data_IF_988902017219
#
_entry.id   IF_988902017219
#
_cell.length_a   1.000
_cell.length_b   1.000
_cell.length_c   1.000
_cell.angle_alpha   90.00
_cell.angle_beta   90.00
_cell.angle_gamma   90.00
#
_symmetry.space_group_name_H-M   'P 1'
#
loop_
_entity.id
_entity.type
_entity.pdbx_description
1 polymer ?
#
# COMPACT_ATOMS: atom_id res chain seq x y z
N UNK A 1 -4.26 -40.04 70.05
CA UNK A 1 -4.00 -40.94 68.79
C UNK A 1 -4.87 -40.05 67.57
N UNK A 2 -4.18 -39.08 66.95
CA UNK A 2 -4.77 -38.53 65.68
C UNK A 2 -5.10 -39.62 64.48
N UNK A 3 -6.20 -39.61 64.19
CA UNK A 3 -7.12 -40.30 63.52
C UNK A 3 -6.64 -40.46 62.06
N UNK A 4 -5.76 -41.40 61.54
CA UNK A 4 -5.54 -41.92 60.25
C UNK A 4 -6.86 -41.90 59.55
N UNK A 5 -7.45 -40.79 58.55
CA UNK A 5 -8.39 -41.43 57.25
C UNK A 5 -7.89 -41.99 56.43
N UNK A 6 -8.53 -43.10 55.86
CA UNK A 6 -7.82 -43.79 55.29
C UNK A 6 -8.35 -43.37 53.71
N UNK A 7 -7.78 -42.71 52.33
CA UNK A 7 -8.56 -42.20 51.30
C UNK A 7 -9.08 -43.51 50.45
N UNK A 8 -10.36 -43.41 50.29
CA UNK A 8 -11.16 -44.34 49.57
C UNK A 8 -11.67 -43.68 48.33
N UNK A 9 -11.45 -42.19 47.23
CA UNK A 9 -11.41 -42.31 46.05
C UNK A 9 -10.63 -40.87 45.45
N UNK A 10 -9.94 -41.74 44.54
CA UNK A 10 -8.83 -41.05 43.81
C UNK A 10 -9.42 -40.66 41.90
N UNK A 11 -9.68 -39.35 41.72
CA UNK A 11 -10.29 -38.70 40.37
C UNK A 11 -9.08 -37.89 40.00
N UNK A 12 -9.27 -38.12 38.59
CA UNK A 12 -8.47 -36.91 37.76
C UNK A 12 -8.55 -36.51 37.00
N UNK A 13 -8.72 -34.99 36.97
CA UNK A 13 -9.92 -34.08 36.40
C UNK A 13 -8.94 -32.97 36.60
N UNK A 14 -9.56 -32.21 35.08
CA UNK A 14 -8.64 -30.28 34.92
C UNK A 14 -9.56 -29.80 36.10
N UNK A 15 -9.12 -29.40 37.38
CA UNK A 15 -10.38 -28.67 38.21
C UNK A 15 -9.72 -27.35 38.19
N UNK A 16 -9.05 -26.55 37.88
CA UNK A 16 -8.74 -25.56 37.67
C UNK A 16 -8.67 -24.73 36.17
N UNK A 17 -8.41 -25.23 35.27
CA UNK A 17 -9.29 -24.76 33.75
C UNK A 17 -7.38 -24.80 33.52
N UNK A 18 -6.57 -25.74 33.52
CA UNK A 18 -5.11 -25.48 33.28
C UNK A 18 -4.91 -26.57 32.42
N UNK A 19 -6.23 -26.91 31.36
CA UNK A 19 -5.74 -28.02 30.38
C UNK A 19 -4.84 -29.26 30.76
N UNK A 20 -4.68 -29.38 32.52
CA UNK A 20 -3.68 -30.16 32.68
C UNK A 20 -4.49 -31.49 33.66
N UNK A 21 -4.24 -32.33 33.79
CA UNK A 21 -4.90 -33.31 34.62
C UNK A 21 -4.25 -33.47 36.23
N UNK A 22 -5.36 -32.54 37.00
CA UNK A 22 -5.12 -32.78 38.66
C UNK A 22 -5.42 -33.78 39.28
N UNK A 23 -5.08 -34.23 40.26
CA UNK A 23 -5.38 -34.75 41.00
C UNK A 23 -6.29 -34.77 42.33
N UNK A 24 -7.36 -35.11 42.42
CA UNK A 24 -8.52 -35.07 43.43
C UNK A 24 -8.41 -36.29 44.21
N UNK A 25 -7.74 -35.97 45.73
CA UNK A 25 -8.61 -37.24 46.13
C UNK A 25 -9.61 -36.99 47.42
N UNK A 26 -10.54 -37.64 47.80
CA UNK A 26 -11.50 -37.86 48.58
C UNK A 26 -11.51 -38.57 49.93
N UNK A 27 -11.53 -37.83 51.07
CA UNK A 27 -10.96 -38.61 52.47
C UNK A 27 -12.57 -38.33 53.30
N UNK A 28 -12.98 -39.59 54.07
CA UNK A 28 -14.19 -39.55 55.11
C UNK A 28 -13.79 -38.74 56.54
N UNK A 29 -14.22 -37.86 57.37
CA UNK A 29 -13.58 -37.24 58.37
C UNK A 29 -14.16 -37.69 59.42
N UNK A 30 -15.44 -38.63 58.71
CA UNK A 30 -16.79 -39.41 59.86
C UNK A 30 -17.39 -39.91 58.77
N UNK A 31 -18.30 -40.27 59.49
CA UNK A 31 -19.43 -41.13 58.67
C UNK A 31 -20.49 -40.54 57.84
N UNK A 32 -20.56 -39.21 58.23
CA UNK A 32 -21.61 -37.87 58.20
C UNK A 32 -20.56 -36.42 56.79
N UNK A 33 -19.29 -36.97 56.86
CA UNK A 33 -18.74 -35.84 56.51
C UNK A 33 -17.81 -36.33 54.89
N UNK A 34 -17.76 -35.50 54.14
CA UNK A 34 -16.20 -36.05 53.01
C UNK A 34 -15.56 -34.48 53.01
N UNK A 35 -13.95 -34.93 52.76
CA UNK A 35 -13.51 -33.59 52.54
C UNK A 35 -12.31 -33.89 51.12
N UNK A 36 -12.45 -33.01 50.25
CA UNK A 36 -11.38 -33.44 49.21
C UNK A 36 -10.16 -32.50 49.63
N UNK A 37 -9.38 -33.20 48.60
CA UNK A 37 -7.85 -32.23 49.04
C UNK A 37 -7.70 -32.12 47.04
N UNK A 38 -7.33 -30.78 46.84
CA UNK A 38 -7.10 -30.78 45.21
C UNK A 38 -5.64 -30.59 45.54
N UNK A 39 -4.41 -31.41 44.99
CA UNK A 39 -3.18 -31.38 44.41
C UNK A 39 -3.56 -31.03 42.97
N UNK A 40 -2.73 -30.31 42.72
CA UNK A 40 -2.96 -29.19 41.30
C UNK A 40 -1.29 -29.76 41.20
N UNK A 41 -1.77 -30.63 39.55
CA UNK A 41 -0.91 -30.62 39.06
C UNK A 41 0.33 -29.27 38.34
N UNK A 42 0.43 -28.16 39.04
CA UNK A 42 1.03 -27.02 38.31
C UNK A 42 2.32 -27.27 38.94
N UNK A 43 2.99 -27.61 37.67
CA UNK A 43 4.12 -27.03 37.54
C UNK A 43 3.83 -25.27 37.53
N UNK A 44 4.23 -24.86 38.64
CA UNK A 44 3.76 -23.29 38.50
C UNK A 44 5.67 -23.15 38.04
N UNK A 45 5.90 -22.62 36.73
CA UNK A 45 6.32 -21.91 36.25
C UNK A 45 5.96 -20.51 37.03
N UNK A 46 6.93 -19.67 37.75
CA UNK A 46 6.41 -17.93 38.03
C UNK A 46 6.21 -17.45 36.38
N UNK A 47 5.34 -17.19 36.01
CA UNK A 47 4.97 -16.81 34.66
C UNK A 47 3.30 -16.56 34.48
N UNK A 48 3.21 -15.57 34.19
CA UNK A 48 1.35 -15.25 34.14
C UNK A 48 1.88 -15.90 32.19
N UNK A 49 0.32 -16.18 31.53
CA UNK A 49 -0.04 -16.87 30.33
C UNK A 49 -1.23 -16.05 30.15
N UNK A 50 -1.93 -14.82 29.58
CA UNK A 50 -2.72 -13.96 29.61
C UNK A 50 -3.33 -14.54 28.56
N UNK A 51 -3.05 -15.44 27.64
CA UNK A 51 -3.90 -15.44 26.48
C UNK A 51 -4.37 -17.12 26.48
N UNK A 52 -3.75 -18.03 27.51
CA UNK A 52 -3.71 -19.62 27.59
C UNK A 52 -4.13 -20.12 26.61
N UNK A 53 -2.82 -19.94 25.59
CA UNK A 53 -2.38 -20.34 24.45
C UNK A 53 -1.26 -22.02 25.19
N UNK A 54 -0.37 -22.13 26.57
CA UNK A 54 0.48 -22.72 27.23
C UNK A 54 1.46 -22.11 26.96
N UNK A 55 1.90 -20.96 26.30
CA UNK A 55 3.39 -20.24 26.44
C UNK A 55 3.09 -18.98 27.27
N UNK A 56 4.12 -18.89 28.24
CA UNK A 56 4.31 -18.13 29.30
C UNK A 56 4.52 -16.63 28.33
N UNK A 57 4.02 -15.70 28.78
CA UNK A 57 3.95 -13.97 28.56
C UNK A 57 5.55 -13.68 28.06
N UNK A 58 6.68 -14.07 29.02
CA UNK A 58 7.74 -13.98 28.84
C UNK A 58 8.42 -14.61 27.56
N UNK A 59 7.98 -16.02 27.48
CA UNK A 59 8.38 -16.12 25.91
C UNK A 59 7.04 -16.13 24.91
N UNK A 60 6.21 -15.50 24.74
CA UNK A 60 5.09 -15.84 23.83
C UNK A 60 5.16 -14.56 23.23
N UNK A 61 5.20 -14.50 21.76
CA UNK A 61 5.52 -13.74 20.79
C UNK A 61 3.81 -12.60 20.41
N UNK A 62 3.19 -13.26 20.62
CA UNK A 62 1.43 -12.77 21.21
C UNK A 62 1.21 -12.69 22.09
N UNK A 63 1.12 -12.32 23.35
CA UNK A 63 0.86 -12.09 24.09
C UNK A 63 -0.51 -11.80 24.47
N UNK A 64 -1.46 -11.19 23.67
CA UNK A 64 -2.70 -11.86 23.75
C UNK A 64 -3.82 -12.60 22.82
N UNK A 65 -3.04 -13.36 21.71
CA UNK A 65 -3.68 -13.57 20.41
C UNK A 65 -3.22 -14.76 20.45
N UNK A 66 -3.53 -16.31 21.25
CA UNK A 66 -3.77 -17.34 21.07
C UNK A 66 -2.97 -17.97 20.12
N UNK A 67 -1.36 -18.41 19.99
CA UNK A 67 -0.81 -19.05 18.85
C UNK A 67 0.15 -19.95 19.52
N UNK A 68 -0.53 -21.20 20.05
CA UNK A 68 0.34 -22.19 21.18
C UNK A 68 1.94 -23.04 19.95
N UNK A 69 1.81 -22.64 18.79
CA UNK A 69 2.55 -23.14 17.43
C UNK A 69 4.33 -21.95 17.57
N UNK A 70 3.30 -20.76 18.10
CA UNK A 70 4.49 -19.82 17.83
C UNK A 70 5.27 -19.27 17.04
N UNK A 71 4.60 -19.47 15.72
CA UNK A 71 5.35 -19.05 14.39
C UNK A 71 5.47 -17.62 14.25
N UNK A 72 6.72 -17.44 13.84
CA UNK A 72 7.45 -16.10 13.24
C UNK A 72 7.99 -15.77 12.19
N UNK A 73 7.52 -15.74 11.00
CA UNK A 73 8.33 -16.49 9.65
C UNK A 73 9.03 -15.59 9.44
N UNK A 74 9.35 -14.09 9.60
CA UNK A 74 10.66 -13.01 9.61
C UNK A 74 11.09 -12.67 10.35
N UNK A 75 11.29 -13.55 11.49
CA UNK A 75 11.83 -13.46 13.26
C UNK A 75 11.86 -12.12 13.39
N UNK A 76 11.15 -11.06 13.54
CA UNK A 76 11.12 -10.26 14.14
C UNK A 76 10.42 -9.83 15.39
N UNK A 77 10.13 -10.97 15.92
CA UNK A 77 9.53 -11.17 17.93
C UNK A 77 8.23 -11.02 17.71
N UNK A 78 7.41 -10.72 16.38
CA UNK A 78 5.77 -10.54 16.83
C UNK A 78 5.18 -11.67 16.26
N UNK A 79 4.72 -12.43 16.72
CA UNK A 79 4.17 -13.73 16.10
C UNK A 79 3.22 -13.50 14.79
N UNK A 80 2.95 -14.25 13.76
CA UNK A 80 2.30 -14.69 12.67
C UNK A 80 0.70 -13.96 12.86
N UNK A 81 0.17 -14.44 14.13
CA UNK A 81 -0.79 -14.44 14.80
C UNK A 81 -1.80 -13.15 14.80
N UNK A 82 -0.22 -12.54 15.31
CA UNK A 82 -0.75 -10.96 15.08
C UNK A 82 0.07 -9.65 15.25
N UNK A 83 1.27 -9.81 13.86
CA UNK A 83 2.21 -9.45 13.24
C UNK A 83 0.93 -9.02 11.59
N UNK A 84 0.87 -7.41 11.84
CA UNK A 84 0.39 -7.15 11.07
C UNK A 84 1.39 -6.75 9.45
N UNK A 85 2.57 -7.58 9.18
CA UNK A 85 3.18 -8.11 7.85
C UNK A 85 4.20 -9.27 8.18
N UNK A 86 3.25 -10.35 8.38
CA UNK A 86 4.30 -11.99 8.69
C UNK A 86 5.09 -12.26 7.93
N UNK A 87 5.41 -11.14 6.45
CA UNK A 87 6.92 -11.86 5.84
C UNK A 87 7.66 -10.64 5.59
N UNK A 88 7.78 -9.56 6.45
CA UNK A 88 7.96 -8.51 6.47
C UNK A 88 8.38 -7.92 7.62
N UNK A 89 9.85 -7.75 8.58
CA UNK A 89 10.01 -7.52 9.92
C UNK A 89 9.28 -6.04 10.03
N UNK A 90 8.50 -5.94 10.75
CA UNK A 90 8.66 -4.92 11.45
C UNK A 90 7.88 -5.08 12.61
N UNK A 91 8.72 -5.07 13.97
CA UNK A 91 8.30 -5.33 15.18
C UNK A 91 7.63 -4.13 16.18
N UNK A 92 7.75 -2.76 15.19
CA UNK A 92 7.00 -1.97 15.94
C UNK A 92 5.47 -1.70 15.72
N UNK A 93 5.01 -2.68 14.47
CA UNK A 93 3.76 -2.89 14.33
C UNK A 93 3.19 -1.68 13.98
N UNK A 94 3.65 -1.01 13.29
CA UNK A 94 3.00 0.57 12.49
C UNK A 94 2.41 0.09 11.62
N UNK A 95 1.05 1.06 11.39
CA UNK A 95 -0.24 0.84 10.96
C UNK A 95 -0.80 2.43 11.15
N UNK A 96 -0.18 3.25 9.72
CA UNK A 96 -0.58 4.81 10.06
C UNK A 96 -1.81 4.80 9.84
N UNK A 97 -2.40 3.99 8.60
CA UNK A 97 -4.65 4.09 8.43
C UNK A 97 -5.40 3.18 8.95
N UNK A 98 -4.53 2.20 9.86
CA UNK A 98 -5.33 1.30 10.97
C UNK A 98 -6.35 0.21 10.26
N UNK A 99 -5.54 0.08 8.56
CA UNK A 99 -6.30 -0.59 8.07
C UNK A 99 -6.16 -1.91 7.63
N UNK A 100 -4.80 -2.63 8.89
CA UNK A 100 -4.71 -4.05 9.23
C UNK A 100 -3.34 -4.23 8.53
N UNK A 101 -2.87 -3.78 7.58
CA UNK A 101 -1.95 -4.25 7.34
C UNK A 101 -0.63 -2.53 7.77
N UNK A 102 0.85 -3.34 8.34
CA UNK A 102 1.73 -2.68 8.42
C UNK A 102 2.20 -1.78 7.92
N UNK A 103 2.97 -0.47 7.91
CA UNK A 103 3.72 0.40 6.66
C UNK A 103 4.14 -0.06 6.12
N UNK A 104 5.29 -1.25 6.85
CA UNK A 104 6.26 -1.65 5.60
C UNK A 104 6.11 -2.58 4.26
N UNK A 105 4.83 -3.16 4.54
CA UNK A 105 4.14 -3.72 3.56
C UNK A 105 2.83 -3.71 3.24
N UNK A 106 2.22 -2.45 3.44
CA UNK A 106 1.20 -1.56 2.85
C UNK A 106 1.61 -1.07 1.80
N UNK A 107 1.15 -1.40 0.16
CA UNK A 107 1.50 -0.80 -0.69
C UNK A 107 0.86 0.93 -1.02
N UNK A 108 -0.26 1.56 0.11
CA UNK A 108 -0.52 2.36 0.23
C UNK A 108 -0.40 3.36 1.64
N UNK A 109 0.69 3.31 2.54
CA UNK A 109 0.80 3.10 3.67
C UNK A 109 -0.42 4.64 4.92
N UNK A 110 -1.16 5.09 4.29
CA UNK A 110 -1.40 6.21 4.79
C UNK A 110 -3.58 6.25 4.33
N UNK A 111 -3.53 5.23 3.52
CA UNK A 111 -5.14 5.36 2.31
C UNK A 111 -5.59 3.78 2.82
N UNK A 112 -6.35 3.42 3.69
CA UNK A 112 -6.87 2.35 4.14
C UNK A 112 -7.61 1.83 2.53
N UNK A 113 -6.36 1.01 2.40
CA UNK A 113 -6.57 0.02 1.47
C UNK A 113 -6.60 -1.38 1.65
N UNK A 114 -7.25 -2.12 2.73
CA UNK A 114 -7.27 -3.59 3.10
C UNK A 114 -6.99 -4.37 2.33
N UNK A 115 -7.53 -4.59 0.64
CA UNK A 115 -7.44 -5.20 -0.22
C UNK A 115 -6.17 -5.31 -0.93
N UNK A 116 -4.84 -3.96 -0.83
CA UNK A 116 -3.84 -4.37 -1.76
C UNK A 116 -3.65 -4.56 -3.06
N UNK A 117 -4.60 -3.97 -3.30
CA UNK A 117 -4.80 -4.07 -4.92
C UNK A 117 -3.86 -3.06 -6.06
N UNK A 118 -2.91 -3.64 -6.69
CA UNK A 118 -1.58 -2.84 -7.47
C UNK A 118 -2.05 -3.16 -9.30
N UNK A 119 -2.89 -2.69 -9.75
CA UNK A 119 -3.33 -3.25 -11.03
C UNK A 119 -2.01 -2.92 -11.93
N UNK A 120 -1.02 -2.38 -12.16
CA UNK A 120 0.22 -2.43 -12.97
C UNK A 120 1.52 -2.77 -12.40
N UNK A 121 1.29 -3.03 -10.84
CA UNK A 121 2.47 -3.50 -10.47
C UNK A 121 4.18 -2.47 -10.10
N UNK A 122 3.00 -1.38 -9.96
CA UNK A 122 4.68 -0.55 -9.83
C UNK A 122 5.00 -0.19 -8.07
N UNK A 123 4.12 -0.76 -7.45
CA UNK A 123 4.98 -1.07 -6.11
C UNK A 123 3.64 0.07 -5.16
N UNK A 124 2.67 1.04 -5.79
CA UNK A 124 1.84 1.45 -4.89
C UNK A 124 0.54 1.04 -5.53
N UNK A 125 -0.64 1.22 -3.98
CA UNK A 125 -1.96 0.37 -4.29
C UNK A 125 -2.66 1.61 -5.27
N UNK A 126 -4.11 0.92 -5.84
CA UNK A 126 -4.85 1.58 -6.62
C UNK A 126 -5.14 2.96 -5.98
N UNK A 127 -5.71 2.93 -4.97
CA UNK A 127 -6.44 4.00 -4.00
C UNK A 127 -5.09 5.36 -3.96
N UNK A 128 -3.82 5.12 -4.09
CA UNK A 128 -2.66 6.21 -3.74
C UNK A 128 -2.06 6.35 -4.79
N UNK A 129 -2.16 5.41 -5.91
CA UNK A 129 -1.60 5.61 -7.19
C UNK A 129 -2.43 6.84 -7.97
N UNK A 130 -2.02 7.83 -8.51
CA UNK A 130 -2.17 8.65 -9.40
C UNK A 130 -2.13 8.44 -11.05
N UNK A 131 -1.57 7.14 -11.29
CA UNK A 131 -2.15 6.56 -12.60
C UNK A 131 -2.17 4.94 -12.52
N UNK A 132 -3.47 4.59 -12.06
CA UNK A 132 -3.69 2.81 -11.55
C UNK A 132 -3.41 2.01 -12.67
N UNK A 133 -3.28 2.41 -13.83
CA UNK A 133 -3.05 1.34 -15.11
C UNK A 133 -1.64 1.70 -15.78
N UNK A 134 -0.76 2.65 -15.45
CA UNK A 134 -0.02 2.45 -15.89
C UNK A 134 1.35 3.06 -14.55
N UNK A 135 2.55 1.87 -15.01
CA UNK A 135 3.47 2.00 -13.64
C UNK A 135 4.38 3.49 -13.80
N UNK A 136 3.85 4.05 -12.90
CA UNK A 136 4.73 5.63 -12.83
C UNK A 136 5.22 5.30 -11.03
N UNK A 137 6.09 4.66 -10.46
CA UNK A 137 6.38 4.44 -9.18
C UNK A 137 7.35 5.71 -8.39
N UNK A 138 7.14 6.97 -9.51
CA UNK A 138 7.73 8.16 -8.85
C UNK A 138 6.77 9.23 -8.82
N UNK A 139 5.27 8.85 -9.25
CA UNK A 139 4.25 9.44 -8.71
C UNK A 139 4.22 11.26 -9.43
N UNK A 140 4.98 11.13 -10.09
CA UNK A 140 5.23 12.49 -10.93
C UNK A 140 3.72 13.08 -11.23
N UNK A 141 3.53 14.25 -10.86
CA UNK A 141 2.25 15.26 -11.09
C UNK A 141 2.67 16.52 -11.25
N UNK A 142 3.23 17.11 -12.93
CA UNK A 142 3.84 18.48 -12.56
C UNK A 142 2.81 19.40 -12.68
N UNK A 143 1.24 19.52 -12.91
CA UNK A 143 0.82 20.40 -12.55
C UNK A 143 -0.52 20.51 -11.73
N UNK A 144 0.00 19.15 -10.67
CA UNK A 144 -1.05 18.82 -9.30
C UNK A 144 -2.49 19.18 -9.55
N UNK A 145 -3.24 18.02 -10.80
CA UNK A 145 -4.50 17.92 -10.69
C UNK A 145 -5.00 16.71 -10.34
N UNK A 146 -4.23 15.80 -10.22
CA UNK A 146 -4.53 14.44 -8.85
C UNK A 146 -4.42 13.45 -10.54
N UNK A 147 -3.53 13.13 -11.73
CA UNK A 147 -3.67 12.58 -12.94
C UNK A 147 -1.78 12.68 -12.42
N UNK A 148 -0.78 11.50 -12.89
CA UNK A 148 0.39 11.29 -12.87
C UNK A 148 0.62 12.08 -14.35
N UNK A 149 1.99 12.33 -14.88
CA UNK A 149 2.49 12.95 -15.91
C UNK A 149 2.54 11.89 -17.12
N UNK A 150 2.05 10.47 -16.77
CA UNK A 150 2.70 9.45 -17.61
C UNK A 150 1.08 8.90 -18.37
N UNK A 151 -0.18 9.05 -17.71
CA UNK A 151 -1.63 9.11 -17.80
C UNK A 151 -2.40 10.35 -17.99
N UNK A 152 -1.84 11.55 -17.74
CA UNK A 152 -2.54 12.87 -18.26
C UNK A 152 -2.12 13.33 -19.53
N UNK A 153 -3.24 13.48 -20.07
CA UNK A 153 -3.36 14.15 -21.40
C UNK A 153 -2.96 15.85 -21.60
N UNK A 154 -2.72 16.22 -20.67
CA UNK A 154 -1.98 17.51 -20.75
C UNK A 154 -1.20 17.47 -18.98
N UNK A 155 -0.03 17.02 -19.09
CA UNK A 155 0.63 16.76 -18.41
C UNK A 155 1.24 18.36 -17.51
N UNK A 156 1.22 19.65 -18.06
CA UNK A 156 1.53 20.77 -17.49
C UNK A 156 0.31 21.72 -17.16
N UNK A 157 -0.75 21.13 -17.83
CA UNK A 157 -1.99 22.05 -17.57
C UNK A 157 -2.97 21.41 -16.85
N UNK A 158 -3.29 21.84 -15.60
CA UNK A 158 -4.36 20.78 -14.57
C UNK A 158 -5.96 20.60 -15.40
N UNK A 159 -6.17 19.47 -15.54
CA UNK A 159 -7.31 19.41 -16.21
C UNK A 159 -7.93 17.95 -15.13
N UNK A 160 -8.63 18.06 -14.45
CA UNK A 160 -8.38 16.72 -13.47
C UNK A 160 -9.95 15.87 -14.26
N UNK A 161 -10.34 16.38 -15.04
CA UNK A 161 -11.44 16.06 -15.85
C UNK A 161 -10.83 15.07 -17.33
N UNK A 162 -9.53 15.14 -17.65
CA UNK A 162 -9.12 14.17 -18.88
C UNK A 162 -9.63 14.54 -19.94
N UNK A 163 -10.57 15.68 -20.05
CA UNK A 163 -11.34 15.41 -21.43
C UNK A 163 -10.97 15.77 -22.41
N UNK A 164 -10.78 14.91 -23.67
CA UNK A 164 -10.16 14.85 -24.81
C UNK A 164 -11.71 14.51 -26.27
N UNK A 165 -11.65 15.96 -26.64
CA UNK A 165 -13.34 15.78 -27.70
C UNK A 165 -12.91 14.99 -28.84
N UNK A 166 -11.95 14.92 -29.62
CA UNK A 166 -11.44 14.00 -30.79
C UNK A 166 -10.53 13.05 -30.95
N UNK A 167 -10.13 12.60 -29.51
CA UNK A 167 -9.45 10.99 -29.43
C UNK A 167 -8.15 11.06 -30.06
N UNK A 168 -7.16 12.62 -30.23
CA UNK A 168 -5.99 12.60 -30.49
C UNK A 168 -4.95 12.35 -29.51
N UNK A 169 -5.17 12.23 -28.37
CA UNK A 169 -4.18 11.90 -26.99
C UNK A 169 -3.77 13.05 -26.35
N UNK A 170 -4.22 14.17 -26.78
CA UNK A 170 -4.18 15.74 -26.14
C UNK A 170 -5.31 16.34 -25.43
N UNK A 171 -5.48 16.54 -24.69
CA UNK A 171 -6.35 17.17 -23.59
C UNK A 171 -7.19 18.30 -24.14
N UNK A 172 -8.17 18.76 -24.33
CA UNK A 172 -9.67 20.36 -24.57
C UNK A 172 -8.16 20.88 -23.85
N UNK A 173 -7.66 21.16 -22.76
CA UNK A 173 -7.23 22.41 -22.01
C UNK A 173 -5.71 22.60 -22.66
N UNK A 174 -5.08 21.83 -23.43
CA UNK A 174 -3.87 22.19 -23.68
C UNK A 174 -3.82 21.84 -25.39
N UNK A 175 -4.73 21.39 -26.05
CA UNK A 175 -4.56 21.06 -27.02
C UNK A 175 -4.89 22.51 -28.54
N UNK A 176 -4.05 23.13 -29.05
CA UNK A 176 -4.17 24.05 -30.23
C UNK A 176 -5.66 23.95 -31.37
N UNK A 177 -6.01 22.54 -31.41
CA UNK A 177 -7.41 22.40 -32.24
C UNK A 177 -8.50 21.18 -31.18
N UNK A 178 -8.82 21.65 -30.75
CA UNK A 178 -9.75 20.76 -29.26
C UNK A 178 -11.15 19.81 -30.13
N UNK A 179 -11.07 20.02 -31.41
CA UNK A 179 -11.95 19.14 -32.43
C UNK A 179 -11.70 18.50 -33.60
N UNK A 180 -10.26 18.62 -33.77
CA UNK A 180 -9.89 18.44 -34.76
C UNK A 180 -8.41 17.19 -34.51
N UNK A 181 -8.53 16.39 -34.67
CA UNK A 181 -6.90 15.16 -34.07
C UNK A 181 -5.80 16.07 -34.62
N UNK A 182 -5.02 15.75 -34.34
CA UNK A 182 -3.60 16.86 -34.49
C UNK A 182 -2.63 16.32 -33.27
N UNK A 183 -2.18 15.26 -33.23
CA UNK A 183 -0.94 14.36 -32.06
C UNK A 183 -0.02 15.69 -31.26
N UNK A 184 0.48 16.06 -32.77
CA UNK A 184 1.84 16.65 -32.82
C UNK A 184 1.49 18.33 -32.67
N UNK A 185 0.57 18.53 -32.57
CA UNK A 185 0.13 19.85 -32.13
C UNK A 185 0.86 20.98 -33.11
N UNK A 186 1.19 20.86 -33.99
CA UNK A 186 1.80 21.66 -34.96
C UNK A 186 1.40 22.89 -34.84
N UNK A 187 2.01 23.90 -34.35
CA UNK A 187 1.66 25.21 -35.34
C UNK A 187 2.64 26.11 -35.63
N UNK A 188 3.12 26.05 -36.83
CA UNK A 188 3.88 26.71 -37.98
C UNK A 188 3.82 28.02 -37.57
N UNK A 189 3.24 29.02 -36.97
CA UNK A 189 2.97 30.36 -37.26
C UNK A 189 3.06 30.87 -35.79
N UNK A 190 2.50 30.06 -34.66
CA UNK A 190 3.00 30.43 -33.44
C UNK A 190 1.54 31.30 -32.97
N UNK A 191 0.29 31.42 -33.58
CA UNK A 191 -0.28 32.14 -32.92
C UNK A 191 -1.54 31.29 -31.55
N UNK A 192 -0.82 29.83 -31.57
CA UNK A 192 -1.77 29.02 -30.30
C UNK A 192 -3.23 28.56 -31.06
N UNK A 193 -3.02 28.52 -32.51
CA UNK A 193 -4.04 27.68 -33.34
C UNK A 193 -3.21 26.47 -34.25
N UNK A 194 -3.68 25.54 -33.89
CA UNK A 194 -3.06 24.34 -34.82
C UNK A 194 -3.17 24.84 -36.32
N UNK A 195 -1.64 23.86 -36.76
CA UNK A 195 -2.26 23.62 -38.43
C UNK A 195 -3.27 22.93 -38.76
N UNK A 196 -3.62 22.10 -38.11
CA UNK A 196 -5.34 21.40 -38.69
C UNK A 196 -6.27 21.96 -38.83
N UNK A 197 -6.62 22.87 -37.65
CA UNK A 197 -7.74 23.77 -37.48
C UNK A 197 -7.77 25.37 -37.74
N UNK A 198 -6.45 25.75 -38.24
CA UNK A 198 -6.48 26.46 -38.93
C UNK A 198 -6.92 26.86 -40.44
N UNK A 199 -7.87 28.40 -40.42
CA UNK A 199 -8.38 28.62 -41.75
C UNK A 199 -6.77 28.58 -42.69
N UNK A 200 -7.11 27.78 -44.10
CA UNK A 200 -5.75 27.97 -45.24
C UNK A 200 -5.45 29.56 -45.52
N UNK A 201 -6.51 30.58 -45.06
CA UNK A 201 -5.90 32.39 -44.98
C UNK A 201 -4.69 32.80 -44.24
N UNK A 202 -4.86 31.85 -43.04
CA UNK A 202 -3.47 32.17 -41.95
C UNK A 202 -2.68 31.79 -42.06
N UNK A 203 -2.71 30.56 -42.69
CA UNK A 203 -0.89 30.17 -43.39
C UNK A 203 -0.18 31.14 -43.93
N UNK A 204 -0.33 31.70 -43.60
CA UNK A 204 1.15 32.87 -43.91
C UNK A 204 2.16 33.05 -42.05
N UNK A 205 3.20 31.98 -42.58
CA UNK A 205 4.27 32.06 -41.95
C UNK A 205 4.57 33.71 -41.07
N UNK A 206 4.98 33.58 -40.04
CA UNK A 206 5.64 34.97 -39.56
C UNK A 206 7.21 34.77 -39.93
N UNK A 207 7.18 35.06 -41.70
CA UNK A 207 8.47 35.16 -42.18
C UNK A 207 9.19 36.53 -41.72
N UNK A 208 9.78 36.47 -40.04
CA UNK A 208 10.81 37.35 -39.56
C UNK A 208 11.78 37.47 -41.00
N UNK A 209 11.72 39.08 -42.06
CA UNK A 209 12.12 39.37 -43.05
C UNK A 209 11.61 38.64 -44.57
N UNK A 210 10.47 38.96 -45.27
CA UNK A 210 10.80 39.53 -46.42
C UNK A 210 10.33 38.32 -47.65
N UNK A 211 9.24 37.87 -47.77
CA UNK A 211 9.13 36.86 -49.16
C UNK A 211 8.92 37.99 -50.12
N UNK A 212 10.10 37.93 -50.66
CA UNK A 212 10.29 37.99 -52.37
C UNK A 212 10.15 36.87 -52.57
N UNK A 213 9.24 36.05 -53.60
CA UNK A 213 8.75 35.18 -54.75
C UNK A 213 9.50 33.83 -53.76
N UNK A 214 8.36 32.77 -54.34
CA UNK A 214 8.19 31.77 -54.96
C UNK A 214 8.55 31.59 -55.75
N UNK A 215 9.75 30.76 -56.12
CA UNK A 215 9.73 29.88 -57.68
C UNK A 215 10.97 28.50 -57.67
N UNK A 216 10.74 27.38 -56.77
CA UNK A 216 11.22 26.23 -56.56
C UNK A 216 12.77 26.38 -56.20
N UNK A 217 12.81 25.41 -55.38
CA UNK A 217 14.11 24.54 -55.24
C UNK A 217 14.64 24.62 -54.06
N UNK A 218 15.08 22.81 -53.22
CA UNK A 218 15.83 22.51 -52.18
C UNK A 218 17.26 23.47 -51.78
N UNK A 219 17.30 23.96 -50.21
CA UNK A 219 17.77 24.14 -50.11
C UNK A 219 18.34 25.06 -48.52
N UNK A 220 19.03 23.77 -48.18
CA UNK A 220 18.72 23.72 -46.05
C UNK A 220 19.04 25.31 -45.89
N UNK A 221 18.50 25.57 -44.49
CA UNK A 221 18.60 26.64 -43.85
C UNK A 221 20.05 26.53 -43.05
N UNK A 222 21.83 26.88 -43.33
CA UNK A 222 22.50 26.88 -42.64
C UNK A 222 23.18 28.72 -42.33
N UNK A 223 23.37 28.67 -41.00
CA UNK A 223 23.24 30.01 -40.69
C UNK A 223 25.17 30.41 -41.06
N UNK A 224 25.27 31.73 -41.46
CA UNK A 224 26.96 31.65 -41.96
C UNK A 224 27.24 33.49 -41.36
N UNK A 225 27.63 33.27 -40.35
CA UNK A 225 28.18 34.80 -39.57
C UNK A 225 29.24 35.49 -40.83
N UNK A 226 28.79 36.37 -40.91
CA UNK A 226 29.87 37.67 -41.75
C UNK A 226 30.63 39.20 -40.87
N UNK A 227 31.58 38.34 -40.42
CA UNK A 227 33.03 39.58 -39.63
C UNK A 227 32.93 40.20 -40.93
N UNK A 228 33.10 41.77 -41.15
CA UNK A 228 33.80 42.68 -42.05
C UNK A 228 34.42 43.63 -41.65
N UNK A 229 35.78 43.59 -42.34
CA UNK A 229 36.83 43.73 -42.11
C UNK A 229 37.30 45.28 -43.02
N UNK A 230 37.15 46.32 -42.55
CA UNK A 230 37.81 47.55 -43.12
C UNK A 230 38.76 48.48 -41.95
#
# INVERSE_FOLDING_TARGET
MPDAGYVEDLAAADVDGDSRIDLVTAFFSDVSSIRTRVYLNQIILPGEDTDSDGILDATDNCLTIPNPDQADADDDGKGDACDNCPGVANADQADADNDGHGDVCDNCPTTSNPGLYDADGDGLGNLCDNCPGVANADQADADNDGHGDVCDNCPTTSNPGLYDADGDGVGDLCDNCPTVSNPDQDDVNVDGTGDACEPTAARRLPCGRGVAEALFGAGLCMTAIRIRRR
#
